data_IF_542877535729
#
_entry.id   IF_542877535729
#
_cell.length_a   1.000
_cell.length_b   1.000
_cell.length_c   1.000
_cell.angle_alpha   90.00
_cell.angle_beta   90.00
_cell.angle_gamma   90.00
#
_symmetry.space_group_name_H-M   'P 1'
#
loop_
_entity.id
_entity.type
_entity.pdbx_description
1 polymer ?
#
# COMPACT_ATOMS: atom_id res chain seq x y z
N UNK A 1 -3.91 -49.27 16.57
CA UNK A 1 -3.92 -48.38 17.74
C UNK A 1 -2.53 -47.76 17.52
N UNK A 2 -2.44 -47.70 16.23
CA UNK A 2 -1.16 -46.20 16.15
C UNK A 2 -1.43 -45.45 14.62
N UNK A 3 -2.35 -45.52 13.86
CA UNK A 3 -2.53 -44.33 12.85
C UNK A 3 -3.27 -42.98 13.86
N UNK A 4 -4.01 -43.52 14.44
CA UNK A 4 -4.73 -42.06 15.08
C UNK A 4 -4.19 -41.24 15.40
N UNK A 5 -2.56 -41.66 16.11
CA UNK A 5 -0.99 -40.66 16.72
C UNK A 5 -0.60 -40.22 15.58
N UNK A 6 -0.53 -40.56 13.97
CA UNK A 6 -0.02 -39.15 13.27
C UNK A 6 -0.85 -38.21 12.33
N UNK A 7 -2.03 -38.56 12.50
CA UNK A 7 -2.58 -36.99 12.41
C UNK A 7 -2.42 -36.34 13.39
N UNK A 8 -2.56 -36.37 14.26
CA UNK A 8 -2.41 -35.59 15.44
C UNK A 8 -1.19 -34.73 15.47
N UNK A 9 -0.15 -35.50 15.40
CA UNK A 9 1.36 -35.01 15.19
C UNK A 9 1.66 -34.33 13.81
N UNK A 10 1.26 -34.46 13.28
CA UNK A 10 0.62 -33.84 11.58
C UNK A 10 0.34 -32.52 11.77
N UNK A 11 -0.82 -32.52 12.35
CA UNK A 11 -1.63 -31.39 12.99
C UNK A 11 -0.56 -30.30 14.34
N UNK A 12 -0.16 -31.00 14.60
CA UNK A 12 0.99 -30.06 15.99
C UNK A 12 1.81 -29.75 15.39
N UNK A 13 2.82 -30.74 14.24
CA UNK A 13 3.74 -30.26 13.42
C UNK A 13 3.27 -28.74 12.32
N UNK A 14 2.08 -29.03 11.93
CA UNK A 14 1.50 -27.85 11.17
C UNK A 14 1.18 -26.40 11.91
N UNK A 15 0.68 -26.84 12.75
CA UNK A 15 0.46 -26.02 13.99
C UNK A 15 2.00 -24.62 14.38
N UNK A 16 2.65 -25.70 14.46
CA UNK A 16 3.90 -25.91 14.89
C UNK A 16 4.92 -24.79 14.06
N UNK A 17 5.07 -25.17 12.92
CA UNK A 17 5.75 -24.53 11.85
C UNK A 17 5.06 -22.82 11.49
N UNK A 18 3.56 -23.01 11.75
CA UNK A 18 3.38 -21.72 11.60
C UNK A 18 4.22 -20.60 12.83
N UNK A 19 3.93 -21.02 13.44
CA UNK A 19 4.62 -20.37 15.01
C UNK A 19 5.53 -19.57 14.45
N UNK A 20 6.72 -20.38 13.98
CA UNK A 20 7.98 -20.01 13.97
C UNK A 20 8.60 -19.00 12.51
N UNK A 21 7.41 -19.24 11.88
CA UNK A 21 7.34 -17.71 10.69
C UNK A 21 6.09 -16.90 10.47
N UNK A 22 6.22 -16.37 11.99
CA UNK A 22 4.90 -15.21 12.12
C UNK A 22 6.04 -14.21 11.31
N UNK A 23 5.20 -14.06 10.33
CA UNK A 23 6.23 -12.66 8.99
C UNK A 23 6.30 -11.65 10.38
N UNK A 24 7.07 -10.84 10.22
CA UNK A 24 6.72 -10.14 11.10
C UNK A 24 6.52 -8.95 10.23
N UNK A 25 5.33 -8.54 11.28
CA UNK A 25 4.41 -6.83 11.05
C UNK A 25 5.17 -6.22 10.93
N UNK A 26 5.42 -5.96 9.24
CA UNK A 26 6.07 -4.83 9.04
C UNK A 26 4.82 -3.74 9.39
N UNK A 27 4.72 -3.13 10.48
CA UNK A 27 3.91 -2.03 10.41
C UNK A 27 4.71 -0.84 9.46
N UNK A 28 3.44 -1.23 8.22
CA UNK A 28 3.92 -0.28 7.50
C UNK A 28 4.50 1.01 8.04
N UNK A 29 5.15 1.48 7.80
CA UNK A 29 6.02 2.77 8.05
C UNK A 29 4.72 4.03 7.39
N UNK A 30 4.06 4.22 8.40
CA UNK A 30 3.19 5.04 7.29
C UNK A 30 3.43 6.52 7.29
N UNK A 31 4.45 6.89 6.47
CA UNK A 31 4.72 8.29 6.16
C UNK A 31 3.57 9.14 6.10
N UNK A 32 3.10 10.12 6.92
CA UNK A 32 2.15 10.61 6.49
C UNK A 32 2.27 11.43 4.90
N UNK A 33 0.80 11.18 4.67
CA UNK A 33 0.95 12.16 2.99
C UNK A 33 -0.43 12.66 3.13
N UNK A 34 -0.51 13.60 2.20
CA UNK A 34 -2.13 14.66 1.26
C UNK A 34 -1.56 14.49 0.31
N UNK A 35 -3.20 13.98 0.15
CA UNK A 35 -3.29 14.09 -1.59
C UNK A 35 -4.45 14.99 -1.84
N UNK A 36 -4.01 15.70 -2.96
CA UNK A 36 -4.90 17.05 -3.24
C UNK A 36 -4.14 17.67 -4.30
N UNK A 37 -5.06 19.00 -4.56
CA UNK A 37 -4.58 19.88 -5.53
C UNK A 37 -3.59 21.18 -5.67
N UNK A 38 -2.66 21.61 -5.77
CA UNK A 38 -1.68 22.47 -5.93
C UNK A 38 -2.59 23.97 -5.91
N UNK A 39 -2.87 24.75 -5.07
CA UNK A 39 -3.37 26.01 -4.96
C UNK A 39 -2.80 27.54 -4.61
N UNK A 40 -1.21 27.11 -4.27
CA UNK A 40 -0.37 28.06 -4.59
C UNK A 40 1.15 27.57 -4.25
N UNK A 41 1.96 28.56 -5.00
CA UNK A 41 3.19 28.57 -5.29
C UNK A 41 4.36 29.65 -4.81
N UNK A 42 5.05 29.61 -3.86
CA UNK A 42 5.87 30.65 -3.31
C UNK A 42 7.30 30.46 -4.23
N UNK A 43 8.10 30.90 -4.53
CA UNK A 43 9.30 31.29 -5.10
C UNK A 43 10.11 32.27 -4.93
N UNK A 44 11.50 31.81 -4.76
CA UNK A 44 12.03 33.12 -4.06
C UNK A 44 12.68 34.12 -5.47
N UNK A 45 13.86 35.26 -5.75
CA UNK A 45 13.99 35.97 -6.61
C UNK A 45 14.48 35.53 -7.47
N UNK A 46 15.32 34.45 -7.38
CA UNK A 46 15.76 32.97 -8.14
C UNK A 46 14.85 32.21 -8.95
N UNK A 47 13.34 32.26 -8.91
CA UNK A 47 12.29 31.49 -9.61
C UNK A 47 13.00 29.90 -8.71
N UNK A 48 13.39 29.83 -7.58
CA UNK A 48 13.45 28.48 -6.72
C UNK A 48 12.37 28.80 -6.06
N UNK A 49 11.43 27.04 -6.03
CA UNK A 49 10.72 26.75 -4.87
C UNK A 49 10.72 26.98 -3.89
N UNK A 50 10.22 27.94 -2.41
CA UNK A 50 10.65 27.86 -1.35
C UNK A 50 9.05 26.92 -0.96
N UNK A 51 8.02 27.64 -1.10
CA UNK A 51 6.57 27.10 -0.64
C UNK A 51 5.53 26.10 -1.73
N UNK A 52 4.69 25.58 -1.23
CA UNK A 52 3.55 25.33 -1.74
C UNK A 52 2.54 25.10 -0.87
N UNK A 53 1.26 25.31 -1.60
CA UNK A 53 0.26 25.16 -0.98
C UNK A 53 -0.53 23.79 -1.69
N UNK A 54 -0.99 22.86 -1.04
CA UNK A 54 -2.28 21.60 -1.51
C UNK A 54 -3.20 21.91 -0.71
N UNK A 55 -4.21 22.08 -1.21
CA UNK A 55 -5.96 21.76 -0.82
C UNK A 55 -6.27 19.83 -1.18
N UNK A 56 -6.86 19.71 0.00
CA UNK A 56 -7.20 18.04 0.12
C UNK A 56 -8.54 18.25 -0.48
N UNK A 57 -9.10 16.80 -0.52
CA UNK A 57 -10.64 16.43 -0.59
C UNK A 57 -11.87 17.02 0.23
N UNK A 58 -11.28 17.27 1.24
CA UNK A 58 -12.07 18.30 2.81
C UNK A 58 -11.94 19.48 2.27
N UNK A 59 -11.44 20.69 1.38
CA UNK A 59 -10.97 21.80 1.63
C UNK A 59 -9.49 22.25 2.50
N UNK A 60 -9.23 21.37 3.04
CA UNK A 60 -7.73 21.78 3.88
C UNK A 60 -6.63 22.14 3.07
N UNK A 61 -6.13 23.56 3.80
CA UNK A 61 -5.08 23.81 2.97
C UNK A 61 -3.99 23.11 3.77
N UNK A 62 -2.66 22.94 3.20
CA UNK A 62 -1.62 22.52 4.25
C UNK A 62 -0.32 23.09 3.19
N UNK A 63 0.19 23.81 3.46
CA UNK A 63 1.44 24.61 3.59
C UNK A 63 2.74 23.78 3.34
N UNK A 64 3.63 23.56 2.47
CA UNK A 64 4.68 22.57 2.38
C UNK A 64 6.02 23.40 2.02
N UNK A 65 6.95 23.41 2.85
CA UNK A 65 7.93 23.90 2.69
C UNK A 65 9.00 23.08 2.40
N UNK A 66 9.84 22.80 1.02
CA UNK A 66 11.05 22.41 0.58
C UNK A 66 12.38 22.76 1.37
N UNK A 67 12.81 21.37 1.39
CA UNK A 67 14.40 21.46 1.75
C UNK A 67 15.41 20.61 0.39
N UNK A 68 16.48 20.43 0.37
CA UNK A 68 17.71 20.18 -0.66
C UNK A 68 17.30 18.74 -0.58
N UNK A 69 16.68 18.01 0.17
CA UNK A 69 16.44 16.56 0.36
C UNK A 69 15.33 16.17 -0.70
N UNK A 70 14.11 17.44 -0.69
CA UNK A 70 13.09 16.78 -1.12
C UNK A 70 12.70 16.70 -2.48
N UNK A 71 12.38 15.77 -2.44
CA UNK A 71 12.39 14.58 -3.76
C UNK A 71 11.16 14.79 -4.76
N UNK A 72 11.03 14.69 -6.08
CA UNK A 72 10.26 15.63 -6.94
C UNK A 72 10.19 13.94 -7.92
N UNK A 73 8.83 13.31 -8.26
CA UNK A 73 8.83 12.55 -8.93
C UNK A 73 7.30 12.87 -10.20
N UNK A 74 7.53 14.38 -10.97
CA UNK A 74 6.56 14.85 -11.66
C UNK A 74 6.59 14.69 -13.35
N UNK A 75 4.87 14.20 -13.90
CA UNK A 75 4.61 14.27 -14.94
C UNK A 75 4.30 15.23 -15.70
N UNK A 76 4.88 15.59 -17.25
CA UNK A 76 4.66 15.98 -18.23
C UNK A 76 3.34 16.03 -18.67
N UNK A 77 2.49 17.03 -19.30
CA UNK A 77 1.39 16.66 -20.33
C UNK A 77 1.92 15.66 -21.34
N UNK A 78 2.91 15.49 -21.28
CA UNK A 78 3.25 13.94 -22.79
C UNK A 78 2.86 12.74 -21.50
N UNK A 79 2.98 12.65 -20.52
CA UNK A 79 3.39 11.54 -19.75
C UNK A 79 4.77 11.18 -19.28
N UNK A 80 5.86 12.15 -19.51
CA UNK A 80 7.52 11.75 -19.46
C UNK A 80 7.65 12.49 -18.35
N UNK A 81 8.06 11.51 -17.21
CA UNK A 81 8.10 11.32 -16.00
C UNK A 81 9.37 11.84 -15.29
N UNK A 82 9.64 12.98 -14.96
CA UNK A 82 10.58 13.17 -14.12
C UNK A 82 11.26 13.40 -12.86
N UNK A 83 12.29 13.05 -12.38
CA UNK A 83 12.15 12.86 -11.06
C UNK A 83 13.99 13.22 -11.21
N UNK A 84 13.66 14.18 -9.99
CA UNK A 84 14.97 14.76 -9.58
C UNK A 84 15.06 15.01 -8.07
N UNK A 85 15.80 15.61 -7.41
CA UNK A 85 16.13 16.67 -5.73
C UNK A 85 15.99 17.73 -6.59
N UNK A 86 15.15 18.61 -4.73
CA UNK A 86 14.97 20.06 -4.91
C UNK A 86 15.97 20.71 -4.92
N UNK A 87 17.41 19.97 -4.85
CA UNK A 87 18.77 20.60 -4.69
C UNK A 87 19.08 20.82 -6.10
N UNK A 88 18.52 19.75 -6.85
CA UNK A 88 18.86 19.91 -8.65
C UNK A 88 18.67 20.19 -9.19
N UNK A 89 17.14 20.75 -9.05
CA UNK A 89 15.75 21.09 -9.55
C UNK A 89 14.97 21.74 -9.39
N UNK A 90 15.10 22.86 -8.64
CA UNK A 90 14.27 23.76 -7.19
C UNK A 90 13.39 24.55 -8.54
N UNK A 91 14.21 25.27 -9.92
CA UNK A 91 13.03 25.98 -10.76
C UNK A 91 12.49 25.33 -11.62
N UNK A 92 12.59 24.05 -12.01
CA UNK A 92 11.84 23.14 -12.81
C UNK A 92 10.66 22.80 -12.01
N UNK A 93 10.72 22.75 -10.70
CA UNK A 93 9.56 21.50 -9.86
C UNK A 93 8.83 22.98 -9.88
N UNK A 94 9.39 24.60 -9.44
CA UNK A 94 8.75 25.40 -9.24
C UNK A 94 7.48 25.69 -10.65
N UNK A 95 7.90 25.43 -11.85
CA UNK A 95 7.56 25.41 -13.25
C UNK A 95 6.60 24.32 -13.40
N UNK A 96 6.91 23.39 -13.07
CA UNK A 96 5.95 22.17 -13.19
C UNK A 96 4.55 22.09 -12.08
N UNK A 97 5.35 22.64 -10.82
CA UNK A 97 3.73 22.26 -9.91
C UNK A 97 2.90 23.77 -10.38
N UNK A 98 3.30 24.49 -10.71
CA UNK A 98 3.03 25.94 -11.51
C UNK A 98 1.72 25.52 -12.61
N UNK A 99 2.22 24.48 -13.41
CA UNK A 99 1.74 24.17 -14.64
C UNK A 99 0.63 22.80 -14.08
N UNK A 100 0.82 22.07 -13.35
CA UNK A 100 0.15 21.37 -12.32
C UNK A 100 -1.60 21.91 -11.47
N UNK A 101 -0.57 23.16 -10.95
CA UNK A 101 -1.95 24.30 -10.56
C UNK A 101 -2.79 24.61 -11.37
N UNK A 102 -2.03 25.27 -12.55
CA UNK A 102 -3.46 25.40 -14.05
C UNK A 102 -4.23 24.45 -14.44
N UNK A 103 -3.50 23.32 -14.36
CA UNK A 103 -4.53 22.37 -15.02
C UNK A 103 -5.38 21.26 -13.65
N UNK A 104 -4.81 21.65 -12.69
CA UNK A 104 -5.52 21.21 -11.16
C UNK A 104 -5.58 19.84 -11.12
N UNK A 105 -4.07 19.35 -11.57
CA UNK A 105 -3.78 18.34 -11.60
C UNK A 105 -3.28 17.47 -10.28
N UNK A 106 -4.23 16.19 -9.95
CA UNK A 106 -3.98 15.58 -8.09
C UNK A 106 -2.52 15.49 -7.93
N UNK A 107 -2.03 15.74 -6.90
CA UNK A 107 -0.55 15.43 -6.28
C UNK A 107 -1.06 14.67 -4.78
N UNK A 108 0.23 14.06 -4.85
CA UNK A 108 0.48 13.04 -3.65
C UNK A 108 1.64 13.86 -2.90
N UNK A 109 1.63 14.30 -1.54
CA UNK A 109 2.94 15.07 -0.60
C UNK A 109 2.78 13.99 0.52
N UNK A 110 4.50 13.75 0.35
CA UNK A 110 5.09 12.48 1.74
C UNK A 110 5.49 13.77 2.59
N UNK A 111 5.45 13.87 3.78
CA UNK A 111 5.65 15.15 4.61
C UNK A 111 6.40 14.62 6.02
N UNK A 112 7.58 15.15 6.41
CA UNK A 112 8.20 14.21 7.90
C UNK A 112 7.57 14.89 9.07
N UNK A 113 7.17 16.17 9.23
CA UNK A 113 6.74 17.47 10.05
C UNK A 113 5.59 18.04 9.81
N UNK A 114 4.40 18.18 10.33
CA UNK A 114 3.41 19.09 10.57
C UNK A 114 3.14 19.85 11.46
N UNK A 115 3.18 21.12 11.42
CA UNK A 115 2.86 21.81 12.49
C UNK A 115 1.49 22.61 12.25
N UNK A 116 0.67 22.51 13.15
CA UNK A 116 -0.99 23.17 13.19
C UNK A 116 -0.55 24.58 14.02
N UNK A 117 -0.55 25.46 13.02
CA UNK A 117 -0.41 27.28 14.29
C UNK A 117 -1.62 27.97 13.20
N UNK A 118 -2.34 28.31 14.06
CA UNK A 118 -3.88 29.11 13.78
C UNK A 118 -4.39 28.45 12.96
N UNK A 119 -4.97 26.88 12.33
CA UNK A 119 -5.74 26.44 11.85
C UNK A 119 -5.08 26.31 10.44
N UNK A 120 -3.59 26.67 10.16
CA UNK A 120 -2.92 26.37 8.85
C UNK A 120 -1.81 25.25 9.36
N UNK A 121 -2.22 24.12 8.24
CA UNK A 121 -0.78 23.02 8.97
C UNK A 121 -0.05 23.52 7.61
N UNK A 122 1.19 23.81 8.14
CA UNK A 122 2.86 23.68 7.71
C UNK A 122 3.33 22.45 7.96
N UNK A 123 3.90 21.46 6.53
CA UNK A 123 4.68 20.80 6.55
C UNK A 123 5.89 20.56 6.20
N UNK A 124 7.20 19.88 6.15
CA UNK A 124 8.42 19.78 5.11
C UNK A 124 8.19 18.58 3.99
N UNK A 125 8.18 19.02 3.16
CA UNK A 125 7.79 18.30 1.68
C UNK A 125 9.25 17.59 2.01
N UNK A 126 8.93 15.96 2.03
CA UNK A 126 10.02 14.90 1.86
C UNK A 126 10.19 14.11 0.39
N UNK A 127 8.68 14.16 -0.42
CA UNK A 127 8.55 13.75 -1.53
C UNK A 127 7.13 14.27 -2.13
N UNK A 128 6.70 14.91 -3.42
CA UNK A 128 5.85 15.32 -4.44
C UNK A 128 6.11 14.52 -5.85
N UNK A 129 4.51 14.05 -5.98
CA UNK A 129 4.25 13.15 -7.35
C UNK A 129 2.97 13.26 -7.76
N UNK A 130 2.49 12.88 -8.93
CA UNK A 130 1.91 13.05 -9.59
C UNK A 130 0.29 11.99 -9.09
N UNK A 131 0.82 10.63 -8.78
CA UNK A 131 0.32 9.65 -8.71
C UNK A 131 0.31 9.47 -7.16
N UNK A 132 -1.69 9.71 -7.04
CA UNK A 132 -2.15 8.93 -5.53
C UNK A 132 -1.17 7.53 -5.22
N UNK A 133 -0.73 7.78 -4.29
CA UNK A 133 -0.58 6.81 -3.65
C UNK A 133 -1.94 6.41 -3.06
N UNK A 134 -2.55 5.78 -3.60
CA UNK A 134 -4.40 5.15 -2.92
C UNK A 134 -3.92 4.49 -1.41
N UNK A 135 -4.58 5.01 -0.82
CA UNK A 135 -4.01 4.45 0.53
C UNK A 135 -4.62 2.80 0.65
N UNK A 136 -2.95 2.39 0.05
CA UNK A 136 -3.42 0.87 0.17
C UNK A 136 -3.37 0.06 1.50
N UNK A 137 -3.05 0.63 2.45
CA UNK A 137 -3.34 0.84 4.07
C UNK A 137 -4.98 0.19 4.59
N UNK A 138 -5.44 0.97 3.72
CA UNK A 138 -6.86 1.34 3.98
C UNK A 138 -7.90 -0.36 3.37
N UNK A 139 -7.09 -0.27 2.43
CA UNK A 139 -7.97 -1.84 1.24
C UNK A 139 -7.26 -2.90 1.54
N UNK A 140 -5.97 -3.11 2.03
CA UNK A 140 -5.26 -3.93 2.20
C UNK A 140 -5.99 -4.98 3.23
N UNK A 141 -6.70 -4.90 4.75
CA UNK A 141 -7.37 -5.48 5.10
C UNK A 141 -8.91 -5.99 4.51
N UNK A 142 -9.48 -5.65 3.28
CA UNK A 142 -10.20 -6.12 2.81
C UNK A 142 -9.72 -7.06 1.72
N UNK A 143 -9.00 -6.90 0.94
CA UNK A 143 -8.25 -8.18 0.10
C UNK A 143 -7.78 -9.02 0.53
N UNK A 144 -7.17 -9.66 2.12
CA UNK A 144 -6.60 -9.92 3.24
C UNK A 144 -7.73 -10.71 3.57
N UNK A 145 -9.30 -10.21 3.80
CA UNK A 145 -10.32 -10.77 4.33
C UNK A 145 -10.93 -11.90 3.41
N UNK A 146 -11.24 -11.07 1.88
CA UNK A 146 -11.86 -11.59 0.73
C UNK A 146 -10.67 -12.95 0.54
N UNK A 147 -9.31 -12.76 0.60
CA UNK A 147 -8.46 -13.94 0.20
C UNK A 147 -8.35 -14.90 1.26
N UNK A 148 -8.45 -14.49 2.43
CA UNK A 148 -8.87 -15.72 3.45
C UNK A 148 -9.88 -16.31 3.77
N UNK A 149 -11.26 -15.89 3.74
CA UNK A 149 -12.16 -16.70 3.13
C UNK A 149 -12.33 -17.47 2.30
N UNK A 150 -11.70 -17.01 1.40
CA UNK A 150 -11.64 -17.96 -0.27
C UNK A 150 -11.18 -19.24 0.16
N UNK A 151 -9.33 -19.42 0.64
CA UNK A 151 -9.00 -19.82 1.16
C UNK A 151 -9.16 -21.16 2.20
N UNK A 152 -10.44 -20.54 3.57
CA UNK A 152 -10.72 -21.53 4.16
C UNK A 152 -11.50 -22.32 3.42
N UNK A 153 -12.61 -21.48 2.38
CA UNK A 153 -13.43 -22.48 1.74
C UNK A 153 -13.08 -23.26 1.28
N UNK A 154 -12.04 -23.12 0.46
CA UNK A 154 -11.00 -23.89 -0.73
C UNK A 154 -10.60 -25.17 0.10
N UNK A 155 -9.95 -25.24 1.20
CA UNK A 155 -9.15 -26.02 1.90
C UNK A 155 -10.75 -26.73 2.46
N UNK A 156 -11.50 -25.95 2.77
CA UNK A 156 -12.92 -27.22 3.57
C UNK A 156 -13.43 -27.69 2.20
N UNK A 157 -13.73 -27.45 1.13
CA UNK A 157 -13.62 -28.20 0.08
C UNK A 157 -12.71 -29.56 -0.24
N UNK A 158 -11.59 -29.26 0.11
CA UNK A 158 -10.23 -30.20 -0.89
C UNK A 158 -10.31 -31.19 0.41
N UNK A 159 -10.62 -30.91 1.83
CA UNK A 159 -11.01 -31.74 2.84
C UNK A 159 -12.02 -32.69 3.00
N UNK A 160 -13.23 -31.94 2.71
CA UNK A 160 -14.74 -32.78 2.85
C UNK A 160 -14.45 -33.55 1.25
N UNK A 161 -14.06 -33.50 -0.27
CA UNK A 161 -13.42 -34.20 -0.98
C UNK A 161 -12.50 -35.90 -0.80
N UNK A 162 -11.44 -34.78 -0.26
CA UNK A 162 -10.26 -36.07 0.18
C UNK A 162 -11.86 -37.21 0.90
N UNK A 163 -12.10 -36.68 2.12
CA UNK A 163 -12.80 -38.11 3.21
C UNK A 163 -14.17 -39.19 1.95
N UNK A 164 -14.40 -38.11 0.80
CA UNK A 164 -15.49 -39.11 -0.16
C UNK A 164 -14.62 -39.96 -0.74
N UNK A 165 -13.42 -39.46 -1.24
CA UNK A 165 -12.63 -40.44 -2.07
C UNK A 165 -11.96 -41.67 -1.49
N UNK A 166 -12.01 -41.58 0.19
CA UNK A 166 -11.38 -42.89 1.10
C UNK A 166 -12.21 -43.70 1.17
N UNK A 167 -13.34 -43.44 0.83
CA UNK A 167 -15.10 -44.01 1.09
C UNK A 167 -15.24 -44.80 -0.27
N UNK A 168 -14.99 -44.08 -1.70
CA UNK A 168 -15.16 -45.11 -2.64
C UNK A 168 -14.20 -45.79 -2.93
N UNK A 169 -13.09 -45.85 -2.45
CA UNK A 169 -11.82 -46.45 -2.73
C UNK A 169 -11.82 -47.85 -1.96
N UNK A 170 -12.28 -47.46 -0.59
CA UNK A 170 -12.76 -48.59 0.29
C UNK A 170 -14.30 -49.09 -0.18
N UNK A 171 -15.45 -49.05 -0.70
CA UNK A 171 -16.12 -50.08 -1.68
C UNK A 171 -15.77 -50.74 -2.60
N UNK A 172 -14.88 -49.68 -3.26
CA UNK A 172 -14.20 -50.76 -4.70
C UNK A 172 -13.36 -52.04 -4.08
N UNK A 173 -12.55 -51.71 -2.77
CA UNK A 173 -11.93 -52.44 -2.61
C UNK A 173 -12.72 -53.93 -2.26
N UNK A 174 -13.52 -53.57 -1.22
CA UNK A 174 -14.35 -54.44 -0.72
C UNK A 174 -15.04 -55.31 -1.95
N UNK A 175 -15.70 -54.59 -2.90
CA UNK A 175 -16.45 -55.68 -3.68
C UNK A 175 -15.05 -56.27 -4.69
N UNK A 176 -14.63 -55.82 -4.82
CA UNK A 176 -12.91 -56.77 -5.94
C UNK A 176 -12.49 -57.84 -4.71
N UNK A 177 -12.49 -57.74 -3.34
CA UNK A 177 -12.02 -58.89 -3.05
C UNK A 177 -13.11 -60.16 -3.18
N UNK A 178 -14.53 -59.25 -2.82
CA UNK A 178 -15.54 -60.50 -2.66
C UNK A 178 -15.90 -60.94 -4.18
N UNK A 179 -15.57 -60.52 -5.32
CA UNK A 179 -15.34 -61.20 -6.86
C UNK A 179 -14.39 -62.30 -6.89
N UNK A 180 -13.62 -62.20 -5.86
CA UNK A 180 -12.40 -63.15 -6.16
C UNK A 180 -12.91 -64.15 -5.09
#
# INVERSE_FOLDING_TARGET
MKLFNYGLALLIVCVGLVVHDLPSLVLAQSTPLVNGIIVGIETNDNDQLITFVVSDSTGTLTTFKVSDSTKYGLENQAGDRWVTSHKDGSEEAARRLSEHQERFVPITVSYSEATEDSGQITGIATSVVDREQGKLETNLGYIFAVFAITWILFFAYIFYMGRKQKVVQYEITQIKASLK
#
